data_IF_445263183610
#
_entry.id   IF_445263183610
#
_cell.length_a   1.000
_cell.length_b   1.000
_cell.length_c   1.000
_cell.angle_alpha   90.00
_cell.angle_beta   90.00
_cell.angle_gamma   90.00
#
_symmetry.space_group_name_H-M   'P 1'
#
loop_
_entity.id
_entity.type
_entity.pdbx_description
1 polymer ?
#
# COMPACT_ATOMS: atom_id res chain seq x y z
N UNK A 1 -6.81 -17.03 -14.52
CA UNK A 1 -7.86 -16.76 -13.37
C UNK A 1 -7.29 -15.61 -12.08
N UNK A 2 -8.82 -14.63 -12.25
CA UNK A 2 -8.07 -12.76 -11.94
C UNK A 2 -8.95 -13.75 -10.26
N UNK A 3 -9.29 -14.25 -9.98
CA UNK A 3 -10.34 -14.38 -8.60
C UNK A 3 -9.29 -14.07 -7.39
N UNK A 4 -7.96 -14.36 -7.44
CA UNK A 4 -7.06 -13.72 -6.44
C UNK A 4 -7.20 -12.29 -6.23
N UNK A 5 -7.04 -11.47 -7.42
CA UNK A 5 -7.23 -10.41 -7.15
C UNK A 5 -8.41 -9.70 -6.42
N UNK A 6 -9.53 -10.39 -7.06
CA UNK A 6 -10.66 -9.90 -6.70
C UNK A 6 -10.98 -10.30 -5.44
N UNK A 7 -10.77 -11.14 -4.77
CA UNK A 7 -10.59 -11.88 -3.45
C UNK A 7 -9.89 -10.91 -2.82
N UNK A 8 -8.75 -10.72 -2.94
CA UNK A 8 -7.62 -9.39 -2.44
C UNK A 8 -8.25 -7.89 -2.05
N UNK A 9 -9.01 -7.32 -3.83
CA UNK A 9 -9.67 -6.19 -2.99
C UNK A 9 -10.82 -6.42 -2.50
N UNK A 10 -11.80 -7.21 -2.39
CA UNK A 10 -13.02 -7.66 -1.72
C UNK A 10 -12.21 -7.31 0.03
N UNK A 11 -11.65 -7.73 0.58
CA UNK A 11 -10.69 -7.65 1.69
C UNK A 11 -10.81 -6.20 2.55
N UNK A 12 -10.72 -5.26 1.52
CA UNK A 12 -10.48 -3.72 1.98
C UNK A 12 -11.73 -2.89 2.60
N UNK A 13 -13.07 -3.92 2.25
CA UNK A 13 -14.18 -3.19 2.96
C UNK A 13 -14.20 -3.49 4.54
N UNK A 14 -13.61 -4.56 4.93
CA UNK A 14 -13.86 -5.06 6.04
C UNK A 14 -12.39 -4.67 6.83
N UNK A 15 -11.38 -3.64 6.35
CA UNK A 15 -10.18 -2.94 7.46
C UNK A 15 -10.57 -2.61 8.55
N UNK A 16 -11.97 -1.50 8.27
CA UNK A 16 -12.52 -0.72 9.43
C UNK A 16 -12.73 -1.54 10.69
N UNK A 17 -13.10 -2.93 10.70
CA UNK A 17 -13.43 -4.09 11.54
C UNK A 17 -12.58 -5.05 11.95
N UNK A 18 -11.30 -5.34 11.15
CA UNK A 18 -10.51 -6.06 11.15
C UNK A 18 -8.85 -5.68 10.30
N UNK A 19 -8.76 -4.79 11.29
CA UNK A 19 -7.16 -4.18 10.88
C UNK A 19 -5.92 -5.14 10.85
N UNK A 20 -5.92 -6.06 10.79
CA UNK A 20 -4.94 -6.91 10.89
C UNK A 20 -5.14 -7.63 9.70
N UNK A 21 -5.94 -7.24 8.40
CA UNK A 21 -5.94 -7.75 7.07
C UNK A 21 -4.74 -7.02 6.73
N UNK A 22 -4.39 -5.99 7.20
CA UNK A 22 -3.19 -5.34 7.01
C UNK A 22 -2.22 -5.98 6.57
N UNK A 23 -1.79 -7.26 8.00
CA UNK A 23 -0.66 -7.83 7.39
C UNK A 23 -0.62 -9.09 6.66
N UNK A 24 -1.80 -9.48 6.01
CA UNK A 24 -2.25 -10.28 4.56
C UNK A 24 -1.61 -9.04 3.43
N UNK A 25 -2.14 -8.20 3.52
CA UNK A 25 -1.20 -7.23 2.45
C UNK A 25 -0.05 -7.15 2.76
N UNK A 26 0.82 -7.36 3.30
CA UNK A 26 2.23 -7.62 3.60
C UNK A 26 2.37 -9.12 2.64
N UNK A 27 2.04 -10.31 2.73
CA UNK A 27 2.22 -11.26 2.23
C UNK A 27 1.90 -11.51 1.16
N UNK A 28 0.76 -10.30 0.49
CA UNK A 28 0.54 -10.52 -0.93
C UNK A 28 1.26 -9.65 -1.65
N UNK A 29 2.14 -9.11 -1.54
CA UNK A 29 3.05 -8.16 -2.10
C UNK A 29 4.30 -9.32 -2.27
N UNK A 30 4.02 -10.46 -2.63
CA UNK A 30 5.20 -11.52 -2.66
C UNK A 30 4.27 -12.54 -4.23
N UNK A 31 2.80 -11.70 -3.70
CA UNK A 31 2.45 -13.05 -5.13
C UNK A 31 2.55 -12.82 -6.36
N UNK A 32 2.42 -14.01 -6.88
CA UNK A 32 3.35 -14.14 -8.53
C UNK A 32 2.28 -13.40 -9.49
N UNK A 33 1.34 -12.96 -8.92
CA UNK A 33 0.14 -12.39 -9.91
C UNK A 33 0.58 -10.84 -9.55
N UNK A 34 0.89 -10.22 -10.50
CA UNK A 34 0.63 -8.41 -10.52
C UNK A 34 -0.05 -7.69 -9.52
N UNK A 35 -1.21 -8.19 -10.15
CA UNK A 35 -2.98 -7.25 -10.14
C UNK A 35 -2.77 -8.12 -8.57
N UNK A 36 -2.32 -8.92 -8.03
CA UNK A 36 -2.88 -8.84 -6.34
C UNK A 36 -1.42 -8.22 -5.62
N UNK A 37 -0.81 -8.05 -6.08
CA UNK A 37 0.73 -7.13 -5.27
C UNK A 37 0.25 -6.02 -5.67
N UNK A 38 -0.13 -4.99 -6.83
CA UNK A 38 0.03 -4.21 -6.89
C UNK A 38 -1.83 -3.68 -6.36
N UNK A 39 -2.67 -4.42 -6.12
CA UNK A 39 -3.99 -4.09 -4.84
C UNK A 39 -3.31 -3.94 -3.51
N UNK A 40 -2.69 -5.06 -3.19
CA UNK A 40 -2.11 -5.13 -1.89
C UNK A 40 -1.05 -3.74 -1.70
N UNK A 41 -0.75 -2.84 -2.78
CA UNK A 41 -0.09 -1.65 -2.75
C UNK A 41 -0.84 -0.64 -1.89
N UNK A 42 -1.89 -0.74 -3.12
CA UNK A 42 -3.27 0.25 -2.52
C UNK A 42 -3.66 0.28 -1.56
N UNK A 43 -4.35 -0.75 -0.99
CA UNK A 43 -4.64 -1.23 0.21
C UNK A 43 -3.80 -0.45 1.07
N UNK A 44 -2.56 -0.92 1.28
CA UNK A 44 -1.48 -0.23 2.48
C UNK A 44 -1.10 0.94 2.10
N UNK A 45 -0.73 1.52 1.08
CA UNK A 45 -1.25 3.31 0.95
C UNK A 45 -2.85 4.06 1.41
N UNK A 46 -3.63 3.57 1.19
CA UNK A 46 -4.61 3.78 2.13
C UNK A 46 -5.07 3.75 2.85
N UNK A 47 -4.36 2.18 3.76
CA UNK A 47 -4.63 2.34 5.46
C UNK A 47 -3.85 2.16 6.39
N UNK A 48 -2.60 2.08 5.83
CA UNK A 48 -1.56 0.84 6.46
C UNK A 48 -0.92 2.14 7.33
N UNK A 49 -0.14 1.91 8.69
CA UNK A 49 0.49 2.77 9.49
C UNK A 49 2.02 2.55 8.85
N UNK A 50 2.85 3.42 9.48
CA UNK A 50 4.49 3.43 9.10
C UNK A 50 4.65 2.16 9.31
N UNK A 51 4.82 1.36 9.94
CA UNK A 51 5.58 -0.11 9.64
C UNK A 51 4.71 -0.79 8.34
N UNK A 52 3.77 -0.84 7.83
CA UNK A 52 3.29 -1.48 7.08
C UNK A 52 3.86 -1.09 5.60
N UNK A 53 3.87 0.63 5.56
CA UNK A 53 4.15 1.29 4.83
C UNK A 53 5.73 0.99 4.42
N UNK A 54 6.87 1.08 5.34
CA UNK A 54 8.12 0.60 4.94
C UNK A 54 7.99 -1.00 4.84
N UNK A 55 7.37 -1.61 5.19
CA UNK A 55 7.88 -3.36 4.99
C UNK A 55 7.03 -3.41 3.34
N UNK A 56 6.11 -2.45 3.11
CA UNK A 56 5.98 -2.49 1.89
C UNK A 56 7.24 -1.80 1.00
N UNK A 57 7.71 -0.68 1.32
CA UNK A 57 8.75 0.09 -0.05
C UNK A 57 10.15 -1.45 0.26
N UNK A 58 10.21 -1.79 1.10
CA UNK A 58 11.17 -2.95 1.44
C UNK A 58 10.94 -4.30 0.81
N UNK A 59 9.91 -4.72 0.76
CA UNK A 59 9.61 -5.95 0.11
C UNK A 59 9.33 -5.45 -1.81
N UNK A 60 9.11 -4.18 -1.97
CA UNK A 60 8.84 -3.96 -3.14
C UNK A 60 10.19 -3.19 -4.06
N UNK A 61 10.59 -3.27 -3.56
CA UNK A 61 12.36 -2.70 -3.79
C UNK A 61 12.89 -3.05 -5.00
N UNK A 62 12.75 -4.39 -5.07
CA UNK A 62 13.44 -5.30 -6.32
C UNK A 62 12.26 -5.50 -7.32
N UNK A 63 11.46 -5.19 -6.97
CA UNK A 63 10.05 -5.29 -7.85
C UNK A 63 9.89 -4.88 -9.59
N UNK A 64 10.14 -5.87 -10.14
CA UNK A 64 10.61 -5.71 -11.93
C UNK A 64 9.37 -4.40 -12.44
N UNK A 65 8.38 -4.40 -12.22
CA UNK A 65 7.38 -3.72 -12.19
C UNK A 65 7.93 -1.64 -12.21
N UNK A 66 8.56 -1.82 -10.86
CA UNK A 66 9.11 -0.29 -10.25
C UNK A 66 7.82 0.71 -10.36
N UNK A 67 8.38 2.31 -10.91
CA UNK A 67 7.54 2.88 -10.76
C UNK A 67 5.95 3.56 -10.94
N UNK A 68 5.64 2.53 -12.34
CA UNK A 68 4.79 2.04 -12.23
C UNK A 68 3.75 1.41 -11.06
N UNK A 69 4.13 0.96 -10.06
CA UNK A 69 3.72 -0.48 -9.00
C UNK A 69 2.82 0.51 -7.93
N UNK A 70 3.84 1.93 -8.01
CA UNK A 70 3.38 3.02 -6.97
C UNK A 70 2.74 4.36 -7.02
N UNK A 71 2.15 4.28 -8.84
CA UNK A 71 1.86 5.73 -8.92
C UNK A 71 0.35 5.96 -8.56
N UNK A 72 -0.49 4.77 -8.49
CA UNK A 72 -2.01 4.81 -7.56
C UNK A 72 -1.61 4.84 -5.93
N UNK A 73 -0.79 3.99 -5.57
CA UNK A 73 -0.35 4.34 -3.94
C UNK A 73 0.06 5.66 -3.51
N UNK A 74 1.08 6.23 -4.48
CA UNK A 74 1.26 7.62 -4.02
C UNK A 74 0.00 8.58 -4.18
N UNK A 75 -0.97 8.58 -5.36
CA UNK A 75 -1.81 9.45 -5.06
C UNK A 75 -2.61 9.23 -3.53
N UNK A 76 -3.01 7.71 -3.00
CA UNK A 76 -3.12 7.68 -1.87
C UNK A 76 -3.16 8.30 -0.24
N UNK A 77 -1.53 8.08 -0.39
CA UNK A 77 -0.81 8.97 0.43
C UNK A 77 -0.73 10.52 -0.03
N UNK A 78 -0.82 10.93 -1.12
CA UNK A 78 -1.27 12.53 -1.20
C UNK A 78 -2.95 13.01 -0.54
N UNK A 79 -3.36 12.17 -1.20
CA UNK A 79 -4.44 12.23 -0.01
C UNK A 79 -4.81 12.07 1.26
N UNK A 80 -4.23 11.19 2.23
CA UNK A 80 -3.94 11.13 3.29
C UNK A 80 -3.18 12.47 4.11
N UNK A 81 -2.25 13.03 3.26
CA UNK A 81 -1.64 14.23 3.62
C UNK A 81 -2.75 14.83 3.31
N UNK A 82 -3.35 15.42 2.72
CA UNK A 82 -4.54 16.74 2.22
C UNK A 82 -5.34 16.89 3.34
N UNK A 83 -6.20 15.68 3.62
CA UNK A 83 -7.47 15.18 4.21
C UNK A 83 -7.52 14.52 5.08
N UNK A 84 -6.80 14.88 6.55
CA UNK A 84 -7.27 13.88 8.07
C UNK A 84 -8.36 12.99 7.66
N UNK A 85 -8.13 11.25 8.00
CA UNK A 85 -9.40 10.78 7.62
C UNK A 85 -9.68 10.30 6.56
N UNK A 86 -9.34 10.25 5.27
CA UNK A 86 -9.75 10.27 4.11
C UNK A 86 -10.15 8.94 3.66
N UNK A 87 -9.60 8.03 4.42
CA UNK A 87 -9.77 6.32 4.63
C UNK A 87 -10.29 6.45 5.88
N UNK A 88 -10.96 5.88 5.87
CA UNK A 88 -11.92 5.35 7.75
C UNK A 88 -11.00 4.30 7.85
N UNK A 89 -10.62 3.88 9.11
CA UNK A 89 -10.14 2.75 9.39
C UNK A 89 -8.47 2.53 9.25
N UNK A 90 -7.63 3.70 8.47
CA UNK A 90 -6.80 4.17 8.24
C UNK A 90 -6.24 4.21 9.24
N UNK A 91 -4.64 3.36 9.38
CA UNK A 91 -3.83 3.56 11.01
C UNK A 91 -3.31 5.09 10.98
N UNK A 92 -2.85 5.53 12.32
CA UNK A 92 -2.73 6.30 12.36
C UNK A 92 -1.15 7.10 12.24
N UNK A 93 -0.68 7.93 11.05
CA UNK A 93 0.42 8.05 10.75
C UNK A 93 0.49 9.61 10.73
N UNK A 94 1.44 10.63 10.81
CA UNK A 94 2.10 11.52 10.95
C UNK A 94 2.04 12.16 9.64
N UNK A 95 1.46 13.08 9.25
CA UNK A 95 2.03 13.91 7.41
C UNK A 95 3.36 13.58 7.29
N UNK A 96 4.44 14.26 8.03
CA UNK A 96 5.61 14.12 7.51
C UNK A 96 6.18 12.63 7.15
N UNK A 97 5.75 11.84 7.85
CA UNK A 97 5.75 10.22 7.68
C UNK A 97 5.16 9.65 6.26
N UNK A 98 3.79 10.55 5.71
CA UNK A 98 3.57 9.93 4.67
C UNK A 98 4.21 10.36 3.73
N UNK A 99 5.04 12.11 3.91
CA UNK A 99 5.31 12.30 2.81
C UNK A 99 7.32 11.78 2.52
N UNK A 100 7.76 11.48 3.85
CA UNK A 100 9.00 10.73 3.55
C UNK A 100 8.34 9.64 2.93
N UNK A 101 7.44 8.24 2.89
CA UNK A 101 7.26 6.90 2.48
C UNK A 101 7.04 7.84 0.84
N UNK A 102 6.22 8.64 0.51
CA UNK A 102 5.92 8.95 -0.86
C UNK A 102 7.24 9.29 -1.47
N UNK A 103 7.99 9.88 -1.03
CA UNK A 103 9.39 10.41 -1.49
C UNK A 103 10.51 9.54 -1.73
N UNK A 104 10.78 8.04 -0.86
CA UNK A 104 11.02 6.82 -1.04
C UNK A 104 10.55 5.91 -1.85
N UNK A 105 9.61 6.21 -2.40
CA UNK A 105 8.80 5.33 -3.03
C UNK A 105 9.57 6.09 -5.02
N UNK A 106 9.45 7.35 -5.35
CA UNK A 106 9.66 7.41 -6.39
C UNK A 106 11.91 7.53 -6.45
N UNK A 107 12.10 6.92 -4.93
CA UNK A 107 14.07 6.52 -5.39
C UNK A 107 14.25 5.49 -5.27
N UNK A 108 13.36 4.03 -5.28
CA UNK A 108 13.64 2.58 -5.27
C UNK A 108 13.89 1.98 -7.04
N UNK A 109 14.55 2.89 -8.02
CA UNK A 109 15.28 2.47 -9.01
C UNK A 109 16.47 3.43 -9.31
N UNK A 110 17.14 4.06 -8.51
CA UNK A 110 18.47 5.23 -8.52
C UNK A 110 19.33 4.12 -8.83
N UNK A 111 19.67 2.93 -8.34
CA UNK A 111 20.99 2.10 -8.44
C UNK A 111 21.34 1.39 -9.47
#
# INVERSE_FOLDING_TARGET
>A
WNSRNTAVRGLEKYIIDHPEILENMIHFLEDPNYRVRWTAINILCKYGGEDHLKKMIEITADDLLGEMQFSSGKNHLKTRMEKRNAFPGALKISKKKLSDIFDQMDQVRLD
#
